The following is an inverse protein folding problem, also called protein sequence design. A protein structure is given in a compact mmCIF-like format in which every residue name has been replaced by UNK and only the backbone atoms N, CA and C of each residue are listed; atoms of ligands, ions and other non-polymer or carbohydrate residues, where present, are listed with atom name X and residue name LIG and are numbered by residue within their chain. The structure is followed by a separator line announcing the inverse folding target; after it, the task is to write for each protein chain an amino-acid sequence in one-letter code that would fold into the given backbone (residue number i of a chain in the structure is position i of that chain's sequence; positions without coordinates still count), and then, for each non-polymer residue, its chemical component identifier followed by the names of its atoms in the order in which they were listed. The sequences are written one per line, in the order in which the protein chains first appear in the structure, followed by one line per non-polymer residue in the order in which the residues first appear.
data_IF_282935052806
#
_entry.id   IF_282935052806
#
_cell.length_a   1.000
_cell.length_b   1.000
_cell.length_c   1.000
_cell.angle_alpha   90.00
_cell.angle_beta   90.00
_cell.angle_gamma   90.00
#
_symmetry.space_group_name_H-M   'P 1'
#
loop_
_entity.id
_entity.type
_entity.pdbx_description
1 polymer ?
#
# COMPACT_ATOMS: atom_id res chain seq x y z
N UNK A 1 20.02 42.69 25.79
CA UNK A 1 18.58 43.26 26.09
C UNK A 1 18.21 42.04 26.09
N UNK A 2 17.63 42.21 27.97
CA UNK A 2 17.19 40.88 28.59
C UNK A 2 15.17 41.11 28.01
N UNK A 3 15.03 40.08 27.47
CA UNK A 3 13.86 39.24 26.67
C UNK A 3 12.53 39.83 28.42
N UNK A 4 13.09 39.28 29.44
CA UNK A 4 12.03 39.40 30.28
C UNK A 4 11.89 40.92 31.10
N UNK A 5 12.38 41.71 30.40
CA UNK A 5 12.38 43.33 31.06
C UNK A 5 11.56 43.93 30.10
N UNK A 6 11.53 43.17 28.57
CA UNK A 6 10.79 44.07 27.46
C UNK A 6 9.54 43.37 27.65
N UNK A 7 9.23 42.26 27.97
CA UNK A 7 7.87 41.44 28.50
C UNK A 7 7.00 42.09 29.10
N UNK A 8 7.82 42.75 30.64
CA UNK A 8 7.14 43.37 31.75
C UNK A 8 6.69 44.90 31.49
N UNK A 9 7.80 45.54 30.09
CA UNK A 9 6.86 46.94 29.92
C UNK A 9 6.19 47.01 28.84
N UNK A 10 6.16 45.96 28.30
CA UNK A 10 5.12 46.07 27.07
C UNK A 10 3.99 44.97 27.06
N UNK A 11 3.37 44.42 27.89
CA UNK A 11 2.46 43.38 28.43
C UNK A 11 1.60 43.18 27.00
N UNK A 12 0.45 44.02 26.71
CA UNK A 12 -0.39 43.98 25.25
C UNK A 12 0.91 43.63 23.83
N UNK A 13 1.85 44.29 23.73
CA UNK A 13 2.65 43.63 22.72
C UNK A 13 2.98 41.94 22.09
N UNK A 14 3.30 41.39 24.01
CA UNK A 14 3.31 39.98 23.94
C UNK A 14 1.97 38.68 24.15
N UNK A 15 1.05 39.52 24.78
CA UNK A 15 0.02 38.72 24.48
C UNK A 15 -0.47 38.97 22.47
N UNK A 16 -0.40 39.80 22.05
CA UNK A 16 -0.38 39.72 20.85
C UNK A 16 0.51 38.68 19.83
N UNK A 17 1.34 38.59 20.31
CA UNK A 17 2.28 37.65 20.13
C UNK A 17 2.05 36.31 20.16
N UNK A 18 1.53 35.86 21.33
CA UNK A 18 1.23 34.91 21.89
C UNK A 18 0.02 34.40 20.80
N UNK A 19 -1.15 35.50 20.79
CA UNK A 19 -2.12 35.06 20.30
C UNK A 19 -2.01 34.70 18.77
N UNK A 20 -0.61 35.49 18.09
CA UNK A 20 -0.39 35.28 16.63
C UNK A 20 0.13 33.47 16.53
N UNK A 21 1.08 33.46 17.59
CA UNK A 21 1.83 31.82 17.81
C UNK A 21 0.67 31.33 17.56
N UNK A 22 -0.93 31.26 18.64
CA UNK A 22 -1.77 30.41 18.43
C UNK A 22 -2.38 29.96 17.29
N UNK A 23 -2.73 31.42 17.20
CA UNK A 23 -3.54 31.35 15.56
C UNK A 23 -2.64 30.10 14.82
N UNK A 24 -1.78 30.63 14.30
CA UNK A 24 -0.56 30.10 13.39
C UNK A 24 -0.38 28.30 13.82
N UNK A 25 -0.31 27.97 15.24
CA UNK A 25 -0.25 26.59 16.01
C UNK A 25 -1.58 25.69 15.03
N UNK A 26 -2.99 26.71 15.19
CA UNK A 26 -4.02 26.16 15.63
C UNK A 26 -4.13 25.76 13.40
N UNK A 27 -3.66 26.90 12.93
CA UNK A 27 -3.56 26.75 11.26
C UNK A 27 -2.87 25.26 10.98
N UNK A 28 -1.94 25.23 11.45
CA UNK A 28 -0.95 23.88 10.95
C UNK A 28 -1.15 22.97 11.62
N UNK A 29 -2.19 22.68 12.81
CA UNK A 29 -2.49 21.36 13.82
C UNK A 29 -3.87 20.93 12.31
N UNK A 30 -4.51 21.52 11.70
CA UNK A 30 -5.84 21.32 10.70
C UNK A 30 -4.80 20.62 9.22
N UNK A 31 -3.65 21.30 9.53
CA UNK A 31 -2.83 21.21 8.13
C UNK A 31 -1.69 19.60 7.73
N UNK A 32 -1.68 19.58 8.91
CA UNK A 32 -0.76 18.18 9.31
C UNK A 32 -1.12 16.84 8.78
N UNK A 33 -0.97 16.38 7.88
CA UNK A 33 -0.82 15.05 7.61
C UNK A 33 -0.58 14.08 8.57
N UNK A 34 -1.46 13.17 8.87
CA UNK A 34 -1.27 12.02 9.64
C UNK A 34 -1.25 10.68 9.10
N UNK A 35 0.09 9.75 9.96
CA UNK A 35 0.41 8.69 8.88
C UNK A 35 0.40 7.73 10.38
N UNK A 36 0.82 6.61 9.95
CA UNK A 36 0.97 5.57 10.98
C UNK A 36 2.17 5.27 10.91
N UNK A 37 2.98 5.39 9.95
CA UNK A 37 4.22 5.37 9.68
C UNK A 37 4.85 6.28 9.23
N UNK A 38 5.82 6.63 9.34
CA UNK A 38 6.28 7.94 8.88
C UNK A 38 6.87 7.30 7.07
N UNK A 39 6.54 8.25 6.30
CA UNK A 39 6.84 7.84 4.54
C UNK A 39 7.98 7.59 5.24
N UNK A 40 8.82 6.55 4.94
CA UNK A 40 10.71 6.25 5.15
C UNK A 40 10.91 6.19 3.75
N UNK A 41 11.33 6.87 2.65
CA UNK A 41 11.89 6.49 1.50
C UNK A 41 12.82 5.11 1.99
N UNK A 42 11.57 4.00 1.50
CA UNK A 42 12.18 2.54 1.01
C UNK A 42 13.50 2.65 0.85
N UNK A 43 14.83 2.30 1.38
CA UNK A 43 16.22 2.05 0.53
C UNK A 43 16.33 0.33 0.05
N UNK A 44 14.93 0.43 -0.11
CA UNK A 44 15.56 -1.30 -1.17
C UNK A 44 14.13 -1.09 -2.37
N UNK A 45 14.68 -2.16 -3.05
CA UNK A 45 13.77 -2.28 -4.73
C UNK A 45 13.56 -3.74 -4.50
N UNK A 46 12.65 -4.22 -4.92
CA UNK A 46 12.74 -5.40 -5.38
C UNK A 46 12.34 -5.72 -6.87
N UNK A 47 12.86 -6.71 -7.20
CA UNK A 47 12.26 -7.29 -8.90
C UNK A 47 11.92 -9.01 -8.62
N UNK A 48 10.75 -9.05 -9.32
CA UNK A 48 9.96 -10.05 -9.23
C UNK A 48 9.73 -10.79 -10.31
N UNK A 49 10.16 -11.76 -10.08
CA UNK A 49 9.72 -12.45 -11.99
C UNK A 49 9.25 -14.10 -11.66
N UNK A 50 8.41 -13.80 -12.68
CA UNK A 50 7.78 -15.54 -12.23
C UNK A 50 8.10 -16.31 -13.62
N UNK A 51 8.70 -17.77 -13.08
CA UNK A 51 9.05 -19.04 -14.42
C UNK A 51 8.09 -19.99 -14.42
N UNK A 52 7.04 -20.21 -14.46
CA UNK A 52 5.91 -21.08 -14.20
C UNK A 52 6.59 -22.54 -14.74
N UNK A 53 6.08 -23.46 -13.79
CA UNK A 53 7.16 -24.82 -14.08
C UNK A 53 8.58 -24.98 -14.02
N UNK A 54 9.01 -24.14 -13.85
CA UNK A 54 10.72 -24.48 -13.59
C UNK A 54 10.59 -24.69 -12.24
N UNK A 55 11.71 -25.83 -12.38
CA UNK A 55 12.34 -25.97 -10.71
C UNK A 55 13.31 -24.97 -10.07
N UNK A 56 13.38 -25.10 -8.62
CA UNK A 56 13.77 -23.95 -8.48
C UNK A 56 15.65 -23.39 -8.84
N UNK A 57 16.29 -24.73 -9.46
CA UNK A 57 17.83 -24.54 -9.88
C UNK A 57 17.50 -23.76 -11.23
N UNK A 58 16.38 -24.29 -11.79
CA UNK A 58 16.31 -23.44 -13.19
C UNK A 58 16.29 -21.93 -13.01
N UNK A 59 15.69 -21.91 -12.05
CA UNK A 59 14.96 -20.71 -11.57
C UNK A 59 16.10 -19.91 -11.05
N UNK A 60 17.27 -20.13 -10.12
CA UNK A 60 18.31 -19.56 -9.80
C UNK A 60 19.15 -19.66 -10.60
N UNK A 61 19.61 -20.75 -11.82
CA UNK A 61 20.71 -20.48 -12.42
C UNK A 61 20.25 -19.82 -13.87
N UNK A 62 19.13 -19.38 -14.27
CA UNK A 62 18.52 -18.90 -15.61
C UNK A 62 17.94 -17.84 -15.09
N UNK A 63 17.27 -17.27 -13.97
CA UNK A 63 16.82 -15.86 -14.01
C UNK A 63 17.59 -15.33 -12.38
N UNK A 64 17.47 -15.91 -11.76
CA UNK A 64 18.29 -15.11 -10.37
C UNK A 64 19.64 -14.76 -10.87
N UNK A 65 20.29 -15.85 -10.81
CA UNK A 65 21.66 -14.97 -10.91
C UNK A 65 21.95 -13.78 -11.39
N UNK A 66 21.61 -14.12 -12.84
CA UNK A 66 21.95 -13.23 -14.07
C UNK A 66 21.31 -12.18 -13.75
N UNK A 67 20.06 -12.05 -13.13
CA UNK A 67 19.44 -10.86 -12.82
C UNK A 67 20.21 -10.26 -11.00
N UNK A 68 21.06 -10.79 -10.78
CA UNK A 68 21.93 -10.54 -9.20
C UNK A 68 23.17 -9.58 -9.97
N UNK A 69 23.68 -10.39 -10.79
CA UNK A 69 24.22 -9.90 -11.20
C UNK A 69 24.72 -8.47 -12.03
N UNK A 70 23.05 -8.29 -12.83
CA UNK A 70 23.55 -6.91 -13.05
C UNK A 70 22.74 -6.13 -12.24
N UNK A 71 21.72 -5.93 -11.55
CA UNK A 71 22.15 -5.67 -10.53
C UNK A 71 23.10 -4.85 -9.15
N UNK A 72 23.70 -5.52 -9.01
CA UNK A 72 24.99 -5.53 -8.02
C UNK A 72 25.59 -4.16 -9.02
N UNK A 73 25.92 -3.75 -9.97
CA UNK A 73 26.52 -2.83 -10.66
C UNK A 73 25.34 -1.66 -10.81
N UNK A 74 24.47 -1.44 -10.13
CA UNK A 74 23.50 -0.38 -10.08
C UNK A 74 24.17 0.96 -9.14
N UNK A 75 23.51 2.16 -9.25
CA UNK A 75 23.73 3.21 -8.78
C UNK A 75 23.41 3.12 -6.97
N UNK A 76 24.46 3.53 -5.83
CA UNK A 76 24.31 3.24 -4.80
C UNK A 76 23.56 1.98 -3.82
N UNK A 77 24.35 0.98 -4.80
CA UNK A 77 23.83 -0.15 -4.50
C UNK A 77 24.73 -0.37 -2.99
N UNK A 78 24.09 -1.21 -2.22
CA UNK A 78 24.95 -2.06 -1.07
C UNK A 78 24.92 -3.16 -0.74
N UNK A 79 23.71 -3.89 -0.80
CA UNK A 79 23.54 -4.91 -0.88
C UNK A 79 22.43 -5.78 -1.64
N UNK A 80 22.66 -7.45 -2.11
CA UNK A 80 21.78 -7.43 -3.14
C UNK A 80 21.33 -8.96 -2.12
N UNK A 81 19.82 -9.50 -1.54
CA UNK A 81 19.62 -10.81 -1.54
C UNK A 81 18.45 -11.07 -2.21
N UNK A 82 18.47 -12.96 -2.64
CA UNK A 82 16.83 -13.38 -3.24
C UNK A 82 16.84 -14.34 -2.73
N UNK A 83 15.61 -14.57 -2.74
CA UNK A 83 14.72 -15.35 -2.88
C UNK A 83 14.25 -16.33 -3.50
N UNK A 84 14.77 -17.70 -4.56
CA UNK A 84 14.25 -18.94 -5.34
C UNK A 84 13.43 -19.48 -4.82
N UNK A 85 11.86 -19.83 -5.64
CA UNK A 85 11.37 -20.48 -5.07
C UNK A 85 11.22 -21.89 -6.09
N UNK A 86 10.08 -22.65 -6.24
CA UNK A 86 9.53 -23.42 -7.31
C UNK A 86 8.71 -22.33 -8.92
N UNK A 87 9.20 -21.73 -9.92
CA UNK A 87 8.46 -20.92 -10.66
C UNK A 87 8.70 -19.63 -10.46
N UNK A 88 9.11 -18.94 -9.16
CA UNK A 88 9.41 -17.88 -9.06
C UNK A 88 10.86 -17.49 -8.44
N UNK A 89 11.20 -16.02 -8.92
CA UNK A 89 12.57 -15.72 -8.17
C UNK A 89 12.14 -14.20 -7.76
N UNK A 90 12.44 -13.51 -6.48
CA UNK A 90 11.99 -12.54 -5.75
C UNK A 90 13.94 -11.86 -5.31
N UNK A 91 14.46 -10.64 -5.48
CA UNK A 91 15.50 -10.04 -5.72
C UNK A 91 15.43 -8.22 -5.48
N UNK A 92 15.71 -8.48 -3.86
CA UNK A 92 15.86 -7.37 -2.88
C UNK A 92 17.37 -6.93 -2.98
N UNK A 93 17.16 -5.71 -3.48
CA UNK A 93 18.48 -4.86 -3.24
C UNK A 93 18.50 -3.45 -2.38
N UNK A 94 18.81 -3.80 -1.17
CA UNK A 94 19.34 -2.57 -0.71
C UNK A 94 20.34 -1.81 -1.11
N UNK A 95 19.59 -0.12 -0.81
CA UNK A 95 20.64 1.21 -1.42
C UNK A 95 21.32 1.65 -0.38
N UNK A 96 21.72 2.45 -0.18
CA UNK A 96 22.54 3.59 0.11
C UNK A 96 21.60 4.45 0.70
N UNK A 97 21.86 5.06 2.44
CA UNK A 97 21.36 6.04 2.72
C UNK A 97 20.95 7.58 1.89
N UNK A 98 21.84 7.85 1.06
CA UNK A 98 21.73 9.18 0.39
C UNK A 98 20.93 8.53 -1.19
N UNK A 99 20.47 7.04 -1.40
CA UNK A 99 19.83 7.16 -2.63
C UNK A 99 18.32 7.34 -2.77
N UNK A 100 18.15 8.17 -4.17
CA UNK A 100 17.02 8.23 -4.49
C UNK A 100 16.28 7.07 -5.17
N UNK A 101 15.50 6.34 -4.14
CA UNK A 101 14.82 4.53 -4.77
C UNK A 101 14.17 5.34 -5.90
N UNK A 102 13.83 6.00 -6.39
CA UNK A 102 13.04 6.20 -7.76
C UNK A 102 14.00 6.09 -9.13
N UNK A 103 14.40 7.21 -8.74
CA UNK A 103 15.69 7.44 -9.75
C UNK A 103 16.63 5.92 -9.94
N UNK A 104 16.76 5.36 -8.87
CA UNK A 104 17.21 3.69 -9.16
C UNK A 104 16.39 2.59 -9.42
N UNK A 105 15.11 2.88 -9.17
CA UNK A 105 14.32 2.06 -9.66
C UNK A 105 14.13 1.67 -11.08
N UNK A 106 14.23 3.03 -11.72
CA UNK A 106 14.24 3.34 -13.51
C UNK A 106 15.73 3.07 -13.69
N UNK A 107 16.40 3.14 -12.72
CA UNK A 107 18.23 2.34 -13.60
C UNK A 107 17.62 1.11 -13.44
N UNK A 108 17.34 0.24 -12.28
CA UNK A 108 16.71 -1.37 -12.52
C UNK A 108 16.33 -1.58 -13.88
N UNK A 109 15.35 -1.31 -13.57
CA UNK A 109 14.41 -1.54 -14.44
C UNK A 109 15.16 -1.32 -16.39
N UNK A 110 15.48 -0.39 -16.66
CA UNK A 110 16.67 -0.36 -17.69
C UNK A 110 17.87 -1.33 -17.67
N UNK A 111 18.45 -1.70 -16.56
CA UNK A 111 19.27 -3.10 -16.60
C UNK A 111 18.82 -3.88 -16.97
N UNK A 112 17.42 -4.01 -15.71
CA UNK A 112 16.55 -6.10 -16.21
C UNK A 112 16.63 -5.87 -17.51
N UNK A 113 15.80 -4.54 -18.58
CA UNK A 113 15.24 -4.98 -19.83
C UNK A 113 16.57 -5.10 -20.47
N UNK A 114 17.71 -4.82 -20.13
CA UNK A 114 18.73 -4.91 -21.50
C UNK A 114 19.30 -6.18 -21.17
N UNK A 115 19.02 -6.77 -20.07
CA UNK A 115 19.41 -8.50 -20.26
C UNK A 115 18.51 -9.39 -20.40
N UNK A 116 16.70 -8.59 -20.67
CA UNK A 116 15.86 -9.91 -21.36
C UNK A 116 15.83 -10.68 -22.41
N UNK A 117 17.11 -10.14 -23.01
CA UNK A 117 17.58 -11.34 -24.14
C UNK A 117 18.22 -12.85 -23.73
N UNK A 118 18.51 -12.55 -22.61
CA UNK A 118 19.51 -13.37 -21.73
C UNK A 118 18.69 -14.27 -20.77
N UNK A 119 17.66 -14.01 -21.09
CA UNK A 119 16.53 -14.65 -19.90
C UNK A 119 15.77 -15.70 -20.97
N UNK A 120 15.48 -16.24 -20.21
CA UNK A 120 14.29 -17.70 -20.95
C UNK A 120 13.10 -16.83 -21.15
N UNK A 121 12.60 -17.36 -22.22
CA UNK A 121 12.08 -16.91 -23.37
C UNK A 121 10.09 -16.89 -22.47
N UNK A 122 10.12 -17.83 -22.09
CA UNK A 122 8.78 -18.61 -21.75
C UNK A 122 8.95 -17.77 -19.74
N UNK A 123 9.55 -16.47 -19.19
CA UNK A 123 9.08 -16.10 -18.19
C UNK A 123 8.61 -15.03 -18.18
N UNK A 124 7.76 -14.45 -17.20
CA UNK A 124 6.66 -13.26 -17.30
C UNK A 124 7.64 -12.12 -17.42
N UNK A 125 7.18 -11.26 -17.49
CA UNK A 125 7.99 -9.81 -17.80
C UNK A 125 8.50 -9.14 -16.41
N UNK A 126 9.65 -9.08 -15.75
CA UNK A 126 10.55 -8.83 -14.76
C UNK A 126 9.74 -7.40 -14.30
N UNK A 127 9.06 -7.76 -13.12
CA UNK A 127 8.42 -6.60 -11.80
C UNK A 127 9.37 -5.77 -11.00
N UNK A 128 10.10 -4.68 -11.38
CA UNK A 128 10.42 -3.90 -10.53
C UNK A 128 9.68 -2.80 -10.04
N UNK A 129 10.15 -3.21 -8.93
CA UNK A 129 9.02 -2.70 -7.84
C UNK A 129 9.76 -2.00 -6.61
N UNK A 130 9.49 -0.27 -6.04
CA UNK A 130 9.99 -0.30 -5.09
C UNK A 130 9.35 -0.02 -3.65
N UNK A 131 9.99 -1.18 -2.74
CA UNK A 131 8.85 -0.59 -1.70
C UNK A 131 8.88 0.38 -1.12
N UNK A 132 7.80 0.92 -0.47
CA UNK A 132 7.01 1.82 0.14
C UNK A 132 6.17 1.04 1.49
N UNK A 133 5.76 2.47 2.19
CA UNK A 133 4.83 1.74 3.04
C UNK A 133 3.79 1.92 2.75
N UNK A 134 3.70 2.27 1.29
CA UNK A 134 2.45 2.58 1.06
C UNK A 134 1.53 1.60 0.36
N UNK A 135 2.56 0.37 0.30
CA UNK A 135 2.40 -0.54 0.02
C UNK A 135 1.25 -1.81 0.37
N UNK A 136 1.20 -0.96 1.70
CA UNK A 136 0.22 -2.13 2.97
C UNK A 136 -1.32 -1.60 2.40
N UNK A 137 -2.22 -2.45 2.57
CA UNK A 137 -3.40 -1.71 2.62
C UNK A 137 -4.10 -0.76 3.89
N UNK A 138 -4.63 0.23 3.22
CA UNK A 138 -4.89 1.07 4.56
C UNK A 138 -6.17 0.50 5.51
N UNK A 139 -7.39 -0.08 4.43
CA UNK A 139 -8.61 -1.10 5.12
C UNK A 139 -8.30 -2.34 4.00
N UNK A 140 -8.54 -3.18 4.93
CA UNK A 140 -9.50 -4.88 4.33
C UNK A 140 -10.84 -5.10 4.19
N UNK A 141 -11.14 -5.38 3.45
CA UNK A 141 -12.81 -5.68 3.81
C UNK A 141 -13.32 -6.97 3.12
N UNK A 142 -14.13 -7.93 4.12
CA UNK A 142 -14.08 -9.41 3.16
C UNK A 142 -15.72 -9.11 3.14
N UNK A 143 -16.02 -9.77 1.98
CA UNK A 143 -17.21 -10.04 1.38
C UNK A 143 -17.39 -11.51 1.56
N UNK A 144 -18.94 -11.71 1.96
CA UNK A 144 -19.41 -12.69 2.05
C UNK A 144 -20.82 -12.72 1.85
N UNK A 145 -20.92 -14.12 1.03
CA UNK A 145 -22.67 -13.86 0.75
C UNK A 145 -22.69 -15.68 0.70
N UNK A 146 -24.35 -16.14 1.15
CA UNK A 146 -25.03 -17.51 0.50
C UNK A 146 -24.83 -18.07 -1.10
N UNK A 147 -24.71 -16.90 -2.04
CA UNK A 147 -24.11 -17.27 -3.06
C UNK A 147 -22.72 -18.15 -3.56
N UNK A 148 -22.68 -18.71 -4.52
CA UNK A 148 -21.61 -19.09 -4.64
C UNK A 148 -19.90 -18.30 -4.61
N UNK A 149 -19.19 -18.14 -4.21
CA UNK A 149 -17.90 -17.58 -4.44
C UNK A 149 -17.29 -17.00 -5.43
N UNK A 150 -17.82 -17.60 -6.29
CA UNK A 150 -16.82 -17.36 -7.88
C UNK A 150 -17.87 -15.87 -8.42
N UNK A 151 -19.25 -16.12 -7.80
CA UNK A 151 -19.79 -14.83 -8.45
C UNK A 151 -20.06 -13.56 -7.75
N UNK A 152 -19.22 -13.62 -6.39
CA UNK A 152 -19.29 -12.85 -5.34
C UNK A 152 -17.53 -11.95 -5.96
N UNK A 153 -16.75 -13.14 -6.52
CA UNK A 153 -15.57 -12.17 -7.28
C UNK A 153 -15.31 -11.87 -8.35
N UNK A 154 -16.35 -12.31 -9.39
CA UNK A 154 -16.85 -11.30 -10.20
C UNK A 154 -17.15 -9.83 -10.05
N UNK A 155 -18.60 -9.85 -9.08
CA UNK A 155 -18.94 -8.55 -8.72
C UNK A 155 -17.92 -7.62 -7.99
N UNK A 156 -16.68 -8.62 -7.12
CA UNK A 156 -15.67 -7.81 -6.60
C UNK A 156 -14.85 -7.12 -7.47
N UNK A 157 -14.58 -7.57 -8.90
CA UNK A 157 -13.68 -7.55 -9.26
C UNK A 157 -14.20 -6.43 -10.24
N UNK A 158 -15.19 -6.11 -10.41
CA UNK A 158 -15.57 -5.33 -11.96
C UNK A 158 -16.57 -4.61 -10.98
N UNK A 159 -17.87 -4.31 -9.78
CA UNK A 159 -18.07 -3.33 -9.35
C UNK A 159 -17.62 -2.71 -8.31
N UNK A 160 -17.54 -4.24 -6.62
CA UNK A 160 -17.20 -3.39 -5.89
C UNK A 160 -15.88 -2.24 -5.64
N UNK A 161 -14.84 -3.09 -6.53
CA UNK A 161 -13.58 -2.51 -6.58
C UNK A 161 -13.38 -1.09 -7.13
N UNK A 162 -14.66 -1.02 -8.34
CA UNK A 162 -14.55 0.33 -9.03
C UNK A 162 -15.04 1.73 -8.51
N UNK A 163 -16.32 0.94 -7.19
CA UNK A 163 -16.93 1.70 -6.23
C UNK A 163 -15.56 2.16 -5.33
N UNK A 164 -15.18 1.47 -4.35
CA UNK A 164 -14.38 1.95 -3.46
C UNK A 164 -13.17 2.86 -4.29
N UNK A 165 -12.70 2.82 -5.61
CA UNK A 165 -11.74 3.45 -5.85
C UNK A 165 -11.74 4.90 -6.57
N UNK A 166 -13.09 4.96 -6.03
CA UNK A 166 -13.99 5.94 -6.59
C UNK A 166 -13.89 7.47 -5.08
N UNK A 167 -13.42 6.56 -3.96
CA UNK A 167 -12.94 7.10 -2.63
C UNK A 167 -11.89 8.22 -2.65
N UNK A 168 -11.87 9.53 -2.75
CA UNK A 168 -10.82 10.55 -2.25
C UNK A 168 -9.61 10.03 -2.20
N UNK A 169 -8.57 9.73 -2.35
CA UNK A 169 -6.69 9.69 -1.70
C UNK A 169 -7.09 8.15 -1.53
N UNK A 170 -8.19 7.19 -2.36
CA UNK A 170 -7.87 5.94 -2.85
C UNK A 170 -6.85 5.59 -4.25
N UNK A 171 -5.44 5.34 -3.82
CA UNK A 171 -5.04 4.92 -5.49
C UNK A 171 -5.15 3.69 -6.16
N UNK A 172 -5.38 2.58 -5.18
CA UNK A 172 -5.85 1.33 -5.91
C UNK A 172 -6.61 0.18 -5.07
N UNK A 173 -7.58 -0.69 -5.39
CA UNK A 173 -8.26 -2.16 -4.55
C UNK A 173 -8.46 -3.20 -5.72
N UNK A 174 -7.45 -3.91 -4.55
CA UNK A 174 -6.85 -5.28 -5.29
C UNK A 174 -7.81 -6.26 -4.34
N UNK A 175 -8.66 -7.61 -5.83
CA UNK A 175 -9.40 -8.28 -4.72
C UNK A 175 -8.47 -9.90 -4.94
N UNK A 176 -7.83 -9.84 -3.11
CA UNK A 176 -7.00 -10.77 -3.19
C UNK A 176 -7.19 -12.60 -2.90
N UNK A 177 -8.63 -12.53 -2.46
CA UNK A 177 -8.89 -14.17 -2.94
C UNK A 177 -10.07 -14.37 -3.59
N UNK A 178 -10.64 -14.93 -3.93
CA UNK A 178 -11.87 -16.04 -5.22
C UNK A 178 -10.87 -16.12 -6.08
N UNK A 179 -11.52 -16.64 -7.15
CA UNK A 179 -11.38 -17.80 -8.07
C UNK A 179 -11.91 -16.99 -9.64
N UNK A 180 -10.74 -16.57 -10.47
CA UNK A 180 -11.47 -16.30 -11.79
C UNK A 180 -11.94 -16.97 -12.46
N UNK A 181 -12.70 -16.99 -13.33
CA UNK A 181 -13.16 -17.78 -14.13
C UNK A 181 -12.04 -17.58 -15.53
N UNK A 182 -11.29 -18.80 -15.94
CA UNK A 182 -10.35 -19.07 -17.37
C UNK A 182 -11.30 -20.67 -18.18
N UNK A 183 -10.71 -20.21 -19.39
CA UNK A 183 -11.13 -21.35 -20.29
C UNK A 183 -9.67 -22.40 -20.40
N UNK A 184 -10.27 -23.36 -19.48
CA UNK A 184 -8.98 -24.36 -20.02
C UNK A 184 -8.73 -25.27 -20.90
N UNK A 185 -7.94 -25.28 -21.82
CA UNK A 185 -7.78 -26.22 -22.86
C UNK A 185 -6.91 -27.37 -22.31
N UNK A 186 -7.62 -28.70 -21.76
CA UNK A 186 -6.98 -29.80 -21.94
C UNK A 186 -6.71 -30.57 -22.87
N UNK A 187 -5.39 -30.76 -23.19
CA UNK A 187 -4.73 -31.16 -24.38
C UNK A 187 -4.83 -33.07 -23.79
N UNK A 188 -5.40 -33.39 -25.24
CA UNK A 188 -5.51 -35.15 -25.04
C UNK A 188 -3.23 -35.18 -25.50
N UNK A 189 -2.62 -36.01 -24.74
CA UNK A 189 -0.95 -36.18 -25.60
C UNK A 189 -1.20 -37.28 -26.89
N UNK A 190 -2.18 -38.54 -26.53
CA UNK A 190 -2.21 -39.53 -27.89
C UNK A 190 -2.97 -38.94 -28.39
N UNK A 191 -3.77 -38.31 -28.89
CA UNK A 191 -4.44 -37.81 -30.05
C UNK A 191 -3.46 -36.58 -30.86
N UNK A 192 -3.05 -35.75 -30.13
CA UNK A 192 -1.84 -34.92 -30.17
C UNK A 192 -0.59 -35.92 -31.61
N UNK A 193 -0.33 -36.62 -30.57
CA UNK A 193 0.88 -37.60 -31.38
C UNK A 193 0.08 -38.22 -32.78
N UNK A 194 -0.95 -38.73 -32.50
CA UNK A 194 -2.03 -39.47 -33.90
C UNK A 194 -1.89 -38.41 -34.74
N UNK A 195 -2.16 -37.11 -34.55
CA UNK A 195 -2.25 -35.88 -36.01
C UNK A 195 -0.88 -35.64 -35.98
N UNK A 196 -0.46 -35.94 -35.20
CA UNK A 196 1.02 -35.23 -35.86
C UNK A 196 1.24 -33.34 -35.31
N UNK A 197 0.33 -33.32 -34.18
CA UNK A 197 0.36 -32.05 -33.83
C UNK A 197 1.79 -32.03 -32.55
N UNK A 198 2.01 -30.31 -32.35
CA UNK A 198 2.47 -30.24 -30.92
C UNK A 198 1.84 -29.24 -29.70
N UNK A 199 2.21 -29.12 -28.84
CA UNK A 199 1.40 -28.02 -28.01
C UNK A 199 1.77 -26.68 -28.39
N UNK A 200 3.16 -26.27 -28.85
CA UNK A 200 2.68 -25.45 -29.58
C UNK A 200 2.39 -24.84 -30.57
N UNK A 201 2.17 -25.46 -31.62
CA UNK A 201 0.87 -25.31 -32.50
C UNK A 201 -0.60 -24.97 -32.28
N UNK A 202 -1.00 -25.75 -30.82
CA UNK A 202 -1.94 -25.09 -30.39
C UNK A 202 -2.03 -23.85 -30.05
N UNK A 203 -0.60 -23.33 -28.98
CA UNK A 203 -0.60 -22.38 -28.67
C UNK A 203 -0.57 -20.60 -29.48
N UNK A 204 0.33 -21.45 -30.86
CA UNK A 204 0.77 -20.85 -31.83
C UNK A 204 -1.09 -20.68 -32.54
N UNK A 205 -1.83 -20.98 -32.35
CA UNK A 205 -3.16 -20.97 -33.32
C UNK A 205 -4.10 -20.17 -32.52
N UNK A 206 -3.84 -20.46 -31.06
CA UNK A 206 -4.99 -19.69 -30.10
C UNK A 206 -4.49 -18.39 -30.42
N UNK A 207 -3.04 -18.30 -30.20
CA UNK A 207 -2.77 -16.64 -30.00
C UNK A 207 -3.09 -15.57 -31.40
N UNK A 208 -3.37 -16.51 -32.17
CA UNK A 208 -3.03 -15.63 -33.57
C UNK A 208 -4.77 -15.56 -33.97
N UNK A 209 -5.67 -16.36 -33.65
CA UNK A 209 -7.24 -16.36 -33.81
C UNK A 209 -7.45 -15.36 -32.76
N UNK A 210 -7.66 -15.07 -31.69
CA UNK A 210 -7.95 -14.56 -30.54
C UNK A 210 -7.36 -13.21 -30.53
N UNK A 211 -7.56 -12.26 -31.01
CA UNK A 211 -6.59 -11.10 -31.39
C UNK A 211 -8.13 -10.08 -31.99
N UNK A 212 -7.28 -8.75 -31.29
CA UNK A 212 -8.17 -7.54 -31.91
C UNK A 212 -7.36 -6.50 -32.96
N UNK A 213 -7.72 -7.04 -33.80
CA UNK A 213 -6.70 -6.16 -35.19
C UNK A 213 -7.58 -5.06 -35.41
N UNK A 214 -7.00 -3.88 -35.22
CA UNK A 214 -7.16 -2.83 -35.82
C UNK A 214 -6.86 -2.43 -37.70
N UNK A 215 -7.91 -3.03 -38.58
CA UNK A 215 -7.33 -2.85 -39.81
C UNK A 215 -7.44 -1.50 -40.18
N UNK A 216 -7.65 -0.24 -39.69
CA UNK A 216 -6.98 0.61 -40.72
C UNK A 216 -8.11 1.63 -40.35
N UNK A 217 -8.00 2.66 -41.01
CA UNK A 217 -9.87 3.33 -41.62
C UNK A 217 -9.98 3.52 -42.82
N UNK A 218 -11.47 3.55 -43.57
CA UNK A 218 -12.20 3.80 -44.83
C UNK A 218 -12.31 4.82 -45.20
N UNK A 219 -11.69 5.90 -45.83
CA UNK A 219 -12.21 7.63 -46.36
C UNK A 219 -13.36 7.16 -47.12
N UNK A 220 -14.48 7.77 -47.24
CA UNK A 220 -15.43 8.09 -47.47
C UNK A 220 -16.04 9.66 -47.76
N UNK A 221 -15.97 9.70 -49.10
CA UNK A 221 -16.56 11.65 -49.33
C UNK A 221 -16.65 12.62 -47.83
N UNK A 222 -17.39 11.91 -47.11
CA UNK A 222 -18.14 12.67 -46.04
C UNK A 222 -17.38 12.19 -44.51
N UNK A 223 -16.58 10.90 -44.37
CA UNK A 223 -16.61 10.23 -42.96
C UNK A 223 -15.49 9.46 -43.23
N UNK A 224 -14.66 8.98 -41.78
CA UNK A 224 -14.05 8.65 -41.74
C UNK A 224 -14.30 7.17 -40.47
N UNK A 225 -14.43 6.01 -41.26
CA UNK A 225 -14.65 5.26 -41.11
C UNK A 225 -14.03 4.10 -40.21
N UNK A 226 -13.74 4.03 -39.26
CA UNK A 226 -12.43 2.89 -38.49
C UNK A 226 -12.91 1.04 -38.62
N UNK A 227 -12.57 0.29 -39.51
CA UNK A 227 -12.63 -0.90 -39.27
C UNK A 227 -11.82 -1.61 -38.54
N UNK A 228 -12.59 -2.32 -37.72
CA UNK A 228 -11.85 -2.81 -36.65
C UNK A 228 -12.11 -4.25 -37.04
N UNK A 229 -11.15 -5.24 -36.95
CA UNK A 229 -11.68 -6.64 -37.01
C UNK A 229 -11.43 -7.31 -35.64
N UNK A 230 -12.25 -7.75 -35.11
CA UNK A 230 -12.69 -8.35 -33.16
C UNK A 230 -12.83 -9.63 -34.14
N UNK A 231 -11.45 -10.17 -33.81
CA UNK A 231 -11.44 -12.04 -33.94
C UNK A 231 -11.32 -12.51 -32.20
N UNK A 232 -12.33 -12.20 -31.23
CA UNK A 232 -12.22 -12.33 -29.96
C UNK A 232 -12.92 -13.72 -30.22
N UNK A 233 -12.86 -14.67 -29.23
CA UNK A 233 -14.07 -15.74 -28.78
C UNK A 233 -14.39 -15.45 -27.75
N UNK A 234 -16.25 -15.86 -27.56
CA UNK A 234 -16.71 -14.93 -26.75
C UNK A 234 -17.56 -16.30 -25.86
N UNK A 235 -17.12 -17.47 -26.38
CA UNK A 235 -17.63 -18.62 -25.32
C UNK A 235 -16.97 -19.98 -25.53
N UNK A 236 -16.52 -20.56 -24.41
CA UNK A 236 -15.31 -21.71 -24.75
C UNK A 236 -15.65 -22.60 -25.92
N UNK A 237 -17.19 -22.95 -26.41
CA UNK A 237 -17.07 -23.83 -27.58
C UNK A 237 -16.94 -22.89 -29.16
N UNK A 238 -16.72 -22.29 -28.79
CA UNK A 238 -16.36 -21.45 -30.03
C UNK A 238 -14.88 -21.72 -30.02
N UNK A 239 -13.98 -21.58 -29.26
CA UNK A 239 -12.74 -22.14 -29.46
C UNK A 239 -12.44 -23.71 -29.78
N UNK A 240 -13.54 -24.56 -29.44
CA UNK A 240 -13.63 -25.71 -29.65
C UNK A 240 -13.63 -26.10 -31.30
N UNK A 241 -14.13 -25.19 -32.07
CA UNK A 241 -14.04 -25.32 -33.53
C UNK A 241 -12.82 -24.52 -34.02
N UNK A 242 -12.13 -23.98 -33.36
CA UNK A 242 -10.43 -23.39 -33.94
C UNK A 242 -10.04 -25.04 -34.55
N UNK A 243 -9.42 -23.97 -35.92
CA UNK A 243 -8.87 -25.17 -37.01
C UNK A 243 -7.24 -25.61 -36.70
N UNK A 244 -7.03 -26.42 -36.17
CA UNK A 244 -5.54 -26.61 -36.36
C UNK A 244 -5.17 -27.01 -37.75
N UNK A 245 -4.07 -26.69 -38.03
CA UNK A 245 -2.86 -27.38 -39.21
C UNK A 245 -2.17 -28.51 -38.82
N UNK A 246 -2.52 -29.61 -39.05
CA UNK A 246 -2.07 -30.91 -38.70
C UNK A 246 -0.92 -31.20 -40.09
N UNK A 247 -0.07 -32.38 -39.57
CA UNK A 247 1.07 -33.23 -40.29
C UNK A 247 0.12 -33.41 -41.72
N UNK A 248 0.47 -33.01 -43.43
CA UNK A 248 0.31 -33.54 -44.12
C UNK A 248 -1.13 -32.48 -44.60
N UNK A 249 -1.42 -31.02 -44.13
CA UNK A 249 -1.92 -30.52 -44.29
C UNK A 249 -3.28 -30.02 -43.96
N UNK A 250 -3.78 -30.84 -43.55
CA UNK A 250 -5.08 -31.53 -43.16
C UNK A 250 -5.62 -30.75 -42.15
N UNK A 251 -6.76 -29.72 -41.78
CA UNK A 251 -7.27 -29.12 -40.79
C UNK A 251 -8.03 -30.00 -39.64
N UNK A 252 -7.52 -29.95 -38.57
CA UNK A 252 -8.08 -30.72 -37.54
C UNK A 252 -8.98 -29.73 -36.23
N UNK A 253 -10.63 -29.87 -36.04
CA UNK A 253 -10.97 -28.93 -34.83
C UNK A 253 -9.94 -29.46 -33.59
N UNK A 254 -9.69 -28.64 -32.42
CA UNK A 254 -9.24 -28.15 -31.68
C UNK A 254 -10.31 -29.48 -30.44
N UNK A 255 -11.46 -29.08 -30.95
CA UNK A 255 -12.06 -30.28 -30.15
C UNK A 255 -11.82 -31.57 -29.82
N UNK A 256 -10.99 -32.26 -31.55
CA UNK A 256 -10.87 -33.12 -31.84
C UNK A 256 -9.54 -34.05 -30.80
N UNK A 257 -8.60 -32.71 -30.44
CA UNK A 257 -7.39 -33.37 -30.07
C UNK A 257 -7.52 -32.56 -28.46
N UNK A 258 -8.07 -31.80 -28.00
CA UNK A 258 -8.49 -31.42 -26.62
C UNK A 258 -9.76 -31.08 -25.92
N UNK A 259 -10.20 -30.89 -24.80
CA UNK A 259 -10.89 -30.73 -24.28
C UNK A 259 -11.83 -29.48 -23.92
N UNK A 260 -11.91 -28.61 -23.82
CA UNK A 260 -12.21 -27.00 -24.11
C UNK A 260 -12.96 -26.38 -23.11
N UNK A 261 -13.12 -26.58 -21.55
CA UNK A 261 -14.39 -25.75 -20.75
C UNK A 261 -14.29 -24.42 -19.93
N UNK A 262 -14.56 -24.06 -19.62
CA UNK A 262 -14.99 -22.99 -18.67
C UNK A 262 -14.44 -23.46 -17.14
N UNK A 263 -13.46 -23.20 -16.50
CA UNK A 263 -12.77 -23.64 -15.23
C UNK A 263 -12.68 -22.71 -14.31
N UNK A 264 -12.79 -22.68 -13.01
CA UNK A 264 -12.19 -21.70 -11.94
C UNK A 264 -11.04 -22.00 -11.95
N UNK A 265 -10.00 -20.81 -11.87
CA UNK A 265 -8.52 -20.75 -12.17
C UNK A 265 -8.09 -21.06 -10.50
N UNK A 266 -7.01 -21.83 -10.51
CA UNK A 266 -6.72 -22.41 -9.47
C UNK A 266 -6.62 -20.82 -8.19
N UNK A 267 -6.98 -21.22 -6.97
CA UNK A 267 -6.92 -20.22 -6.00
C UNK A 267 -5.34 -19.96 -5.46
N UNK A 268 -5.05 -19.24 -5.79
CA UNK A 268 -3.98 -18.61 -4.95
C UNK A 268 -3.71 -18.42 -3.72
N UNK A 269 -5.16 -17.68 -3.52
CA UNK A 269 -5.13 -17.26 -1.49
C UNK A 269 -6.61 -17.87 -0.94
N UNK A 270 -6.58 -17.92 0.09
CA UNK A 270 -8.49 -18.36 0.34
C UNK A 270 -8.45 -17.31 1.62
N UNK A 271 -9.28 -16.39 1.76
CA UNK A 271 -10.18 -15.87 3.16
C UNK A 271 -11.51 -16.30 3.40
N UNK A 272 -11.17 -16.51 4.53
CA UNK A 272 -12.20 -16.51 5.42
C UNK A 272 -12.64 -15.92 6.30
N UNK A 273 -13.84 -15.52 6.89
CA UNK A 273 -14.79 -14.87 7.72
C UNK A 273 -15.52 -15.49 8.80
N UNK A 274 -15.25 -15.54 9.94
CA UNK A 274 -16.11 -16.77 11.06
C UNK A 274 -16.55 -17.99 10.07
N UNK A 275 -15.63 -18.66 9.79
CA UNK A 275 -15.85 -20.09 9.56
C UNK A 275 -15.91 -19.85 7.60
N UNK A 276 -16.72 -18.85 6.98
CA UNK A 276 -17.50 -18.67 6.10
C UNK A 276 -15.88 -18.25 5.07
N UNK A 277 -16.44 -19.38 3.72
CA UNK A 277 -15.42 -18.12 2.76
C UNK A 277 -15.72 -16.94 2.43
N UNK A 278 -14.62 -16.15 2.14
CA UNK A 278 -14.83 -14.88 1.75
C UNK A 278 -14.08 -14.23 0.49
N UNK A 279 -14.16 -13.25 -0.16
CA UNK A 279 -13.23 -12.73 -1.10
C UNK A 279 -12.84 -11.80 -0.17
N UNK A 280 -11.49 -10.81 -0.30
CA UNK A 280 -10.98 -10.01 0.08
C UNK A 280 -10.46 -8.80 -0.30
N UNK A 281 -10.92 -7.52 -0.48
CA UNK A 281 -10.37 -6.25 -0.88
C UNK A 281 -9.93 -5.46 -0.22
N UNK A 282 -8.75 -5.31 -0.81
CA UNK A 282 -7.63 -4.22 -0.03
C UNK A 282 -7.29 -3.25 -0.50
N UNK A 283 -7.89 -2.11 -0.04
CA UNK A 283 -7.52 -0.61 -0.34
C UNK A 283 -6.36 -0.06 0.08
N UNK A 284 -5.57 0.79 -1.12
CA UNK A 284 -4.46 1.48 -0.95
C UNK A 284 -4.46 2.75 -1.02
N UNK A 285 -4.05 3.68 -0.17
CA UNK A 285 -3.75 4.85 -0.05
C UNK A 285 -3.20 5.79 -1.62
N UNK A 286 -3.45 6.72 -1.97
CA UNK A 286 -2.66 6.87 -2.62
C UNK A 286 -1.54 8.07 -2.32
N UNK A 287 -0.03 8.24 -2.49
CA UNK A 287 0.76 8.76 -2.12
C UNK A 287 0.86 10.21 -1.31
N UNK A 288 1.08 10.51 -0.38
CA UNK A 288 0.60 11.79 0.66
C UNK A 288 -0.73 11.97 0.49
N UNK A 289 -1.75 11.11 0.24
CA UNK A 289 -2.96 11.25 1.26
C UNK A 289 -3.07 10.67 2.84
N UNK A 290 -4.24 11.25 3.18
CA UNK A 290 -4.04 11.22 4.46
C UNK A 290 -5.11 9.79 4.93
N UNK A 291 -4.64 9.16 5.90
CA UNK A 291 -5.56 7.56 5.94
C UNK A 291 -6.48 7.96 7.01
N UNK A 292 -6.61 8.97 7.54
CA UNK A 292 -8.28 8.66 8.13
C UNK A 292 -9.12 9.36 7.30
N UNK A 293 -9.13 10.84 6.11
CA UNK A 293 -10.02 11.39 5.13
C UNK A 293 -9.79 9.70 4.32
N UNK A 294 -8.80 9.20 3.47
CA UNK A 294 -9.33 8.13 2.74
C UNK A 294 -9.98 7.16 3.53
N UNK A 295 -9.73 6.49 4.53
CA UNK A 295 -10.55 5.42 5.33
C UNK A 295 -12.44 6.31 5.17
N UNK A 296 -12.10 6.63 5.66
CA UNK A 296 -13.50 7.48 6.14
C UNK A 296 -14.66 7.34 4.67
N UNK A 297 -13.50 8.13 3.60
CA UNK A 297 -14.20 8.34 2.13
C UNK A 297 -14.77 6.59 1.70
N UNK A 298 -13.71 6.04 1.97
CA UNK A 298 -14.22 4.10 1.54
C UNK A 298 -15.07 3.61 2.37
N UNK A 299 -15.44 4.08 4.06
CA UNK A 299 -16.05 3.56 4.71
C UNK A 299 -17.63 4.24 4.40
N UNK A 300 -17.65 5.54 3.71
CA UNK A 300 -19.03 6.22 3.04
C UNK A 300 -19.58 5.44 1.60
N UNK A 301 -18.75 5.03 0.66
CA UNK A 301 -18.81 4.17 0.18
C UNK A 301 -18.94 2.56 0.13
N UNK A 302 -18.68 1.98 1.08
CA UNK A 302 -18.85 0.93 1.42
C UNK A 302 -20.46 0.51 2.35
N UNK A 303 -21.02 1.77 3.02
CA UNK A 303 -22.42 2.15 3.08
C UNK A 303 -23.32 2.17 2.26
N UNK A 304 -22.73 2.88 1.00
CA UNK A 304 -23.83 3.02 -0.27
C UNK A 304 -23.83 1.51 -0.76
N UNK A 305 -22.74 0.57 -0.75
CA UNK A 305 -22.69 -0.95 -1.64
C UNK A 305 -23.55 -1.77 -0.46
N UNK A 306 -23.57 -1.33 1.00
CA UNK A 306 -24.35 -2.71 1.72
C UNK A 306 -26.06 -2.09 1.33
N UNK A 307 -26.06 -0.88 0.94
CA UNK A 307 -27.28 -0.39 0.56
C UNK A 307 -27.73 -1.04 -0.97
N UNK A 308 -27.13 -1.43 -2.07
CA UNK A 308 -27.33 -1.34 -3.29
C UNK A 308 -26.85 -2.86 -3.01
N UNK A 309 -26.58 -3.57 -2.06
CA UNK A 309 -26.15 -5.07 -2.57
C UNK A 309 -26.72 -5.70 -1.55
N UNK A 310 -27.79 -5.97 -0.46
CA UNK A 310 -28.32 -6.16 0.56
C UNK A 310 -28.03 -7.81 1.10
N UNK A 311 -27.79 -8.46 -0.52
CA UNK A 311 -27.41 -9.78 -0.19
C UNK A 311 -25.95 -10.09 0.17
N UNK A 312 -24.94 -9.30 0.01
CA UNK A 312 -23.88 -9.25 0.33
C UNK A 312 -23.33 -8.66 2.04
N UNK A 313 -23.09 -9.41 2.74
CA UNK A 313 -21.99 -8.90 4.12
C UNK A 313 -20.87 -8.73 3.84
N UNK A 314 -20.44 -7.33 3.91
CA UNK A 314 -19.45 -6.61 4.22
C UNK A 314 -18.94 -6.21 5.74
N UNK A 315 -17.78 -7.12 5.82
CA UNK A 315 -17.50 -6.64 7.19
C UNK A 315 -16.03 -6.45 6.74
N UNK A 316 -15.14 -5.52 7.72
CA UNK A 316 -14.39 -4.54 7.66
C UNK A 316 -13.34 -5.71 8.78
N UNK A 317 -12.65 -6.37 8.12
CA UNK A 317 -11.13 -7.11 8.74
C UNK A 317 -10.01 -6.29 9.38
N UNK A 318 -9.87 -4.94 8.44
CA UNK A 318 -8.51 -4.57 9.42
C UNK A 318 -8.90 -2.81 8.56
N UNK A 319 -8.84 -2.03 9.72
CA UNK A 319 -8.87 -0.69 9.46
C UNK A 319 -7.60 0.19 10.29
N UNK A 320 -6.55 0.72 9.29
CA UNK A 320 -5.55 1.45 9.99
C UNK A 320 -5.92 2.74 10.51
N UNK A 321 -6.95 3.60 10.23
CA UNK A 321 -7.43 4.59 10.25
C UNK A 321 -8.09 4.59 11.60
N UNK A 322 -8.26 3.90 12.72
CA UNK A 322 -8.55 3.06 13.83
C UNK A 322 -7.51 3.29 14.56
N UNK A 323 -6.92 3.16 14.45
CA UNK A 323 -5.33 3.12 15.52
C UNK A 323 -4.81 4.08 15.65
N UNK A 324 -4.87 4.76 14.15
CA UNK A 324 -4.85 6.46 14.44
C UNK A 324 -4.99 7.16 14.84
N UNK A 325 -6.40 7.14 14.71
CA UNK A 325 -7.72 8.16 15.31
C UNK A 325 -7.23 8.11 16.67
N UNK A 326 -7.03 6.91 17.36
CA UNK A 326 -6.57 6.47 18.81
C UNK A 326 -5.37 7.07 19.19
N UNK A 327 -4.70 6.76 18.73
CA UNK A 327 -3.44 7.51 18.55
C UNK A 327 -3.25 8.99 18.85
N UNK A 328 -4.26 9.66 17.99
CA UNK A 328 -4.44 11.01 18.16
C UNK A 328 -5.08 11.49 19.23
N UNK A 329 -6.14 11.22 19.54
CA UNK A 329 -7.52 11.15 20.77
C UNK A 329 -6.76 11.17 22.22
N UNK A 330 -5.64 9.86 21.79
CA UNK A 330 -4.90 9.83 23.56
C UNK A 330 -4.24 10.66 23.68
N UNK A 331 -3.38 11.24 22.46
CA UNK A 331 -2.68 12.16 22.59
C UNK A 331 -2.76 13.89 23.11
N UNK A 332 -4.20 14.47 22.27
CA UNK A 332 -4.60 15.31 22.51
C UNK A 332 -5.36 15.41 24.05
N UNK A 333 -5.61 14.35 24.33
CA UNK A 333 -5.99 14.07 25.97
C UNK A 333 -4.88 14.38 26.85
N UNK A 334 -3.80 13.75 26.48
CA UNK A 334 -2.88 14.19 27.17
C UNK A 334 -2.53 15.32 27.49
N UNK A 335 -2.24 15.71 26.22
CA UNK A 335 -2.17 17.46 25.61
C UNK A 335 -2.50 18.11 27.10
N UNK A 336 -4.02 17.73 26.62
CA UNK A 336 -5.34 18.83 27.30
C UNK A 336 -5.11 18.16 29.25
N UNK A 337 -4.53 17.06 29.50
CA UNK A 337 -4.27 16.94 30.79
C UNK A 337 -3.51 17.68 31.44
N UNK A 338 -1.89 17.67 30.59
CA UNK A 338 -0.56 18.63 30.72
C UNK A 338 -0.93 19.96 30.65
N UNK A 339 -1.85 20.68 30.11
CA UNK A 339 -2.33 21.91 30.05
C UNK A 339 -2.91 22.26 31.07
N UNK A 340 -3.69 21.51 31.61
CA UNK A 340 -4.51 22.10 32.38
C UNK A 340 -4.09 21.98 33.97
N UNK A 341 -2.81 20.71 33.81
CA UNK A 341 -2.20 20.12 35.32
C UNK A 341 -1.07 21.25 35.64
N UNK A 342 -0.53 22.17 34.38
CA UNK A 342 0.82 22.85 34.45
C UNK A 342 -0.01 24.70 34.82
N UNK A 343 -1.33 24.60 34.20
CA UNK A 343 -2.23 25.98 34.36
C UNK A 343 -2.41 25.98 35.94
N UNK A 344 -3.36 24.98 36.18
CA UNK A 344 -3.31 24.73 37.61
C UNK A 344 -2.15 24.86 38.61
N UNK A 345 -1.04 24.27 38.57
CA UNK A 345 0.37 23.97 39.48
C UNK A 345 0.72 25.77 39.18
N UNK A 346 0.59 26.56 37.80
CA UNK A 346 0.88 27.74 37.80
C UNK A 346 0.40 29.21 38.82
N UNK A 347 -0.82 28.39 38.35
CA UNK A 347 -2.30 29.57 39.36
C UNK A 347 -1.83 29.49 41.12
N UNK A 348 -1.92 28.51 41.51
CA UNK A 348 -1.58 27.81 43.01
C UNK A 348 -0.21 28.60 43.31
N UNK A 349 1.03 28.92 42.28
CA UNK A 349 2.28 29.30 42.82
C UNK A 349 1.85 30.83 42.37
N UNK A 350 1.32 31.53 41.95
CA UNK A 350 1.14 33.03 41.51
C UNK A 350 0.15 33.39 42.64
N UNK A 351 -0.87 32.56 42.56
CA UNK A 351 -1.80 32.93 44.26
C UNK A 351 -1.12 33.08 45.53
N UNK A 352 -0.23 31.94 45.62
CA UNK A 352 0.08 31.87 46.57
C UNK A 352 1.40 33.06 46.87
N UNK A 353 1.83 33.58 45.77
CA UNK A 353 2.97 35.20 45.98
C UNK A 353 2.47 36.06 46.37
N UNK A 354 0.71 36.29 45.50
CA UNK A 354 0.31 37.59 46.56
C UNK A 354 -0.38 37.17 47.48
N UNK A 355 -0.77 35.92 48.45
CA UNK A 355 -1.12 35.59 49.67
C UNK A 355 0.21 36.17 50.38
N UNK A 356 1.42 36.10 49.80
CA UNK A 356 2.96 36.21 50.77
C UNK A 356 3.33 37.74 50.61
N UNK A 357 2.63 38.12 49.79
CA UNK A 357 2.96 40.00 49.85
C UNK A 357 2.50 40.74 50.44
N UNK A 358 1.28 40.12 51.02
CA UNK A 358 0.17 40.78 52.25
C UNK A 358 0.81 40.41 53.29
N UNK A 359 1.81 39.22 53.50
CA UNK A 359 2.64 38.66 54.00
C UNK A 359 4.17 39.20 54.39
N UNK A 360 4.31 40.18 54.63
CA UNK A 360 6.18 40.81 54.77
C UNK A 360 6.54 41.11 55.66
N UNK A 361 6.23 39.85 56.51
CA UNK A 361 6.74 39.95 57.68
C UNK A 361 7.19 38.90 57.64
N UNK A 362 8.22 38.60 56.57
CA UNK A 362 8.91 37.07 56.57
C UNK A 362 9.65 36.49 57.85
N UNK A 363 8.99 35.41 58.11
CA UNK A 363 9.91 34.51 59.28
C UNK A 363 10.97 34.19 58.73
N UNK A 364 12.15 34.91 58.94
CA UNK A 364 13.70 34.59 58.75
C UNK A 364 13.75 33.82 59.91
N UNK A 365 14.06 32.21 59.80
CA UNK A 365 14.30 31.59 60.82
C UNK A 365 15.83 31.06 60.25
N UNK A 366 16.59 32.02 61.88
CA UNK A 366 17.76 31.85 61.94
C UNK A 366 18.48 30.46 62.41
N UNK A 367 18.93 29.91 61.73
CA UNK A 367 19.92 28.71 61.80
C UNK A 367 20.69 28.48 63.15
N UNK A 368 21.25 27.38 63.75
CA UNK A 368 21.47 27.55 64.94
C UNK A 368 23.29 28.57 64.72
N UNK A 369 23.59 28.33 63.46
CA UNK A 369 25.02 29.15 63.38
C UNK A 369 24.93 30.79 62.67
N UNK A 370 23.55 31.37 62.82
CA UNK A 370 23.13 32.67 62.39
C UNK A 370 23.56 32.96 61.29
N UNK A 371 23.30 32.21 60.29
CA UNK A 371 22.96 32.72 58.79
C UNK A 371 21.79 32.22 58.46
N UNK A 372 22.02 33.15 57.50
CA UNK A 372 20.13 33.02 56.51
C UNK A 372 19.94 32.51 55.30
N UNK A 373 19.39 31.69 55.28
CA UNK A 373 18.76 30.40 54.23
C UNK A 373 17.14 30.92 53.70
N UNK A 374 17.75 31.24 52.40
CA UNK A 374 16.43 30.88 51.49
C UNK A 374 16.12 29.34 50.78
N UNK A 375 15.42 28.83 51.53
CA UNK A 375 15.58 27.22 50.92
C UNK A 375 13.94 26.90 50.09
N UNK A 376 14.27 27.60 48.63
CA UNK A 376 13.67 26.57 47.72
C UNK A 376 14.07 25.42 47.03
N UNK A 377 12.62 24.52 47.67
CA UNK A 377 12.43 23.21 47.17
C UNK A 377 11.58 23.29 46.02
N UNK A 378 12.80 23.28 44.77
CA UNK A 378 12.03 23.01 43.34
C UNK A 378 12.05 21.48 43.04
N UNK A 379 10.68 21.17 43.35
CA UNK A 379 10.76 18.95 42.40
C UNK A 379 11.09 19.31 41.17
N UNK A 380 12.00 19.24 40.42
CA UNK A 380 11.47 18.68 39.75
C UNK A 380 11.67 17.30 39.59
N UNK A 381 10.63 16.30 38.63
CA UNK A 381 10.49 15.06 38.49
C UNK A 381 11.42 14.27 38.36
N UNK A 382 12.43 14.43 38.88
CA UNK A 382 13.71 13.36 37.94
C UNK A 382 14.35 13.81 39.50
N UNK A 383 14.06 13.94 40.92
CA UNK A 383 14.87 13.23 42.24
C UNK A 383 16.56 13.87 42.36
N UNK A 384 16.62 14.94 42.09
CA UNK A 384 17.88 15.70 42.03
C UNK A 384 17.60 17.03 43.16
N UNK A 385 17.93 17.00 44.56
CA UNK A 385 17.23 18.11 45.42
C UNK A 385 18.98 19.14 44.78
N UNK A 386 19.07 20.15 44.61
CA UNK A 386 20.07 21.44 44.16
C UNK A 386 19.24 22.36 45.54
N UNK A 387 20.68 21.98 46.35
CA UNK A 387 20.81 23.35 47.65
C UNK A 387 21.82 24.18 47.24
N UNK A 388 21.10 25.55 46.90
CA UNK A 388 22.11 26.76 47.16
C UNK A 388 22.46 27.39 47.83
N UNK A 389 23.60 27.78 48.45
CA UNK A 389 23.97 28.57 49.40
C UNK A 389 24.41 29.40 48.68
N UNK A 390 23.48 31.19 49.71
CA UNK A 390 24.18 32.37 49.22
C UNK A 390 25.40 32.77 50.34
N UNK A 391 26.85 32.57 50.04
CA UNK A 391 27.40 33.12 51.09
C UNK A 391 27.52 34.49 51.47
#
# INVERSE_FOLDING_TARGET
MNITRFSIKRPIGICMIYILVCVLGLISFFRIGVELLPDVDSKFISVIVNYLGASTESVEQQVTKPIEDELSSISHFKQVRSATRPGRAEIFVELDSQADADMVAIEATKKVSRIRKNLPEDIDEPAVLKRSSEEYPIIQIAVTSKDNLDDIFALADSSFKERLQQAAGVADVDVTSGRAKEVAIEVDKDKLNYYGLTLQDIITAVRKENVIVSSGSVYTDALEKTVRLQAQYKAPEEIQHLQLKGTGGRYIELGQVANVQAKDKRAVAYSRVDGNEAVSLEVYKASGANIVDTADGVLQQLETLRKDYPDYVFTVVYDQSHFVRDSLSNTLKTLLEGLVTTGLVLYLFLRGYDCHSDLADCNLLPDVSGRLYLQYDVTYGYGAVYRYSCG
#
